data_IF_272573914235
#
_entry.id   IF_272573914235
#
_cell.length_a   1.000
_cell.length_b   1.000
_cell.length_c   1.000
_cell.angle_alpha   90.00
_cell.angle_beta   90.00
_cell.angle_gamma   90.00
#
_symmetry.space_group_name_H-M   'P 1'
#
loop_
_entity.id
_entity.type
_entity.pdbx_description
1 polymer ?
#
# COMPACT_ATOMS: atom_id res chain seq x y z
N UNK A 1 3.89 -0.05 16.97
CA UNK A 1 2.75 0.53 15.75
C UNK A 1 2.80 -1.00 15.05
N UNK A 2 1.74 -1.66 14.81
CA UNK A 2 1.26 -2.79 14.17
C UNK A 2 1.58 -2.58 12.76
N UNK A 3 2.72 -2.75 12.26
CA UNK A 3 2.81 -2.47 10.52
C UNK A 3 2.08 -3.12 9.94
N UNK A 4 1.78 -2.32 8.82
CA UNK A 4 0.68 -2.93 7.84
C UNK A 4 1.51 -3.85 6.57
N UNK A 5 2.34 -3.97 6.94
CA UNK A 5 3.19 -4.43 5.80
C UNK A 5 2.79 -6.02 6.02
N UNK A 6 3.19 -6.89 6.75
CA UNK A 6 3.51 -7.96 7.04
C UNK A 6 1.83 -8.65 6.69
N UNK A 7 0.84 -7.79 7.52
CA UNK A 7 -0.44 -8.27 6.82
C UNK A 7 -0.94 -8.10 5.39
N UNK A 8 -0.05 -7.03 5.08
CA UNK A 8 -0.48 -6.93 3.21
C UNK A 8 0.32 -8.14 2.45
N UNK A 9 1.52 -8.55 2.77
CA UNK A 9 2.26 -9.24 2.30
C UNK A 9 1.35 -10.62 2.53
N UNK A 10 1.36 -11.34 3.67
CA UNK A 10 0.42 -12.57 3.89
C UNK A 10 -0.76 -12.51 3.39
N UNK A 11 -1.81 -11.90 3.25
CA UNK A 11 -3.28 -11.44 2.53
C UNK A 11 -2.89 -11.50 0.86
N UNK A 12 -1.82 -11.10 0.31
CA UNK A 12 -1.86 -10.81 -0.89
C UNK A 12 -1.44 -12.48 -1.31
N UNK A 13 -1.50 -13.30 -0.81
CA UNK A 13 -1.63 -14.86 -1.17
C UNK A 13 -2.88 -15.51 -0.91
N UNK A 14 -3.04 -16.65 -1.46
CA UNK A 14 -4.57 -17.22 -1.48
C UNK A 14 -4.21 -18.25 0.20
N UNK A 15 -5.47 -18.09 0.76
CA UNK A 15 -5.45 -18.76 2.16
C UNK A 15 -4.91 -20.00 2.38
N UNK A 16 -4.48 -21.02 1.36
CA UNK A 16 -3.98 -22.20 1.02
C UNK A 16 -2.16 -22.06 1.06
N UNK A 17 -1.71 -20.92 0.41
CA UNK A 17 -0.22 -20.69 0.85
C UNK A 17 0.25 -19.31 1.39
N UNK A 18 -0.81 -18.90 1.95
CA UNK A 18 -0.60 -17.29 3.00
C UNK A 18 0.49 -18.00 4.13
N UNK A 19 1.39 -16.89 3.87
CA UNK A 19 2.61 -16.67 4.89
C UNK A 19 1.91 -16.63 6.52
N UNK A 20 2.41 -17.57 7.28
CA UNK A 20 2.29 -17.62 8.68
C UNK A 20 3.24 -16.30 9.28
N UNK A 21 2.92 -15.42 10.15
CA UNK A 21 3.18 -14.50 10.82
C UNK A 21 4.32 -14.66 11.73
N UNK A 22 4.99 -14.69 12.53
CA UNK A 22 5.91 -14.50 13.57
C UNK A 22 6.32 -13.55 14.35
N UNK A 23 5.50 -13.08 15.39
CA UNK A 23 6.21 -11.98 16.28
C UNK A 23 7.52 -12.59 16.69
N UNK A 24 8.61 -11.48 16.64
CA UNK A 24 9.70 -11.73 17.12
C UNK A 24 10.03 -10.49 18.62
N UNK A 25 10.85 -10.68 19.63
CA UNK A 25 11.12 -10.08 20.73
C UNK A 25 11.90 -9.02 20.13
N UNK A 26 11.85 -7.97 20.89
CA UNK A 26 13.09 -6.57 20.46
C UNK A 26 14.32 -7.40 20.38
N UNK A 27 14.90 -8.45 21.61
CA UNK A 27 16.19 -9.01 21.50
C UNK A 27 16.04 -9.80 20.34
N UNK A 28 15.60 -10.83 19.89
CA UNK A 28 15.62 -11.70 18.77
C UNK A 28 15.80 -10.94 17.69
N UNK A 29 14.85 -9.87 17.45
CA UNK A 29 14.72 -8.47 16.14
C UNK A 29 16.76 -7.86 16.16
N UNK A 30 17.49 -8.23 17.14
CA UNK A 30 18.44 -7.09 17.60
C UNK A 30 19.68 -8.36 16.86
N UNK A 31 19.10 -9.40 17.10
CA UNK A 31 20.16 -11.14 17.27
C UNK A 31 20.21 -10.95 15.71
N UNK A 32 19.01 -10.91 14.28
CA UNK A 32 18.62 -11.29 13.36
C UNK A 32 19.11 -9.64 12.81
N UNK A 33 19.35 -8.72 13.27
CA UNK A 33 19.82 -7.51 12.70
C UNK A 33 21.34 -7.28 12.74
N UNK A 34 21.95 -8.06 13.71
CA UNK A 34 23.32 -8.42 13.99
C UNK A 34 23.61 -9.08 12.63
N UNK A 35 23.04 -10.42 12.42
CA UNK A 35 23.67 -11.60 11.58
C UNK A 35 23.51 -10.97 10.60
N UNK A 36 22.44 -9.88 9.74
CA UNK A 36 21.68 -9.59 8.59
C UNK A 36 22.73 -8.10 8.10
N UNK A 37 24.16 -7.84 9.25
CA UNK A 37 24.48 -6.50 9.42
C UNK A 37 23.71 -5.32 8.78
N UNK A 38 22.74 -5.19 9.44
CA UNK A 38 21.12 -4.18 9.17
C UNK A 38 21.26 -2.77 10.95
N UNK A 39 21.25 -1.96 11.12
CA UNK A 39 20.48 -1.54 11.99
C UNK A 39 19.65 -1.95 12.37
N UNK A 40 18.60 -2.33 11.66
CA UNK A 40 17.48 -2.88 12.32
C UNK A 40 16.87 -3.68 11.59
N UNK A 41 15.66 -4.58 11.77
CA UNK A 41 15.05 -5.44 10.76
C UNK A 41 13.47 -5.31 11.13
N UNK A 42 12.58 -4.80 10.23
CA UNK A 42 11.33 -4.68 10.22
C UNK A 42 10.63 -5.85 10.08
N UNK A 43 10.80 -6.48 9.24
CA UNK A 43 9.78 -7.34 8.64
C UNK A 43 11.29 -8.82 7.78
N UNK A 44 11.35 -10.07 8.23
CA UNK A 44 12.10 -11.06 7.71
C UNK A 44 10.94 -12.30 6.77
N UNK A 45 11.19 -12.36 5.59
CA UNK A 45 10.43 -13.20 4.98
C UNK A 45 11.42 -14.85 4.97
N UNK A 46 10.91 -15.68 5.01
CA UNK A 46 11.56 -17.03 4.83
C UNK A 46 11.25 -17.77 4.04
N UNK A 47 11.77 -18.16 2.79
CA UNK A 47 10.78 -18.82 1.26
C UNK A 47 11.15 -20.38 1.63
N UNK A 48 10.31 -21.26 1.26
CA UNK A 48 11.08 -23.04 0.72
C UNK A 48 11.98 -22.92 0.53
N UNK A 49 12.96 -23.87 0.92
CA UNK A 49 14.37 -24.29 0.63
C UNK A 49 15.13 -23.55 0.59
N UNK A 50 15.19 -22.01 1.93
CA UNK A 50 15.92 -21.48 2.24
C UNK A 50 16.88 -22.45 3.24
N UNK A 51 18.34 -22.28 2.90
CA UNK A 51 19.34 -23.10 3.50
C UNK A 51 19.27 -22.98 5.15
N UNK A 52 18.92 -23.95 5.72
CA UNK A 52 19.33 -24.55 7.22
C UNK A 52 17.65 -24.01 7.90
N UNK A 53 16.77 -23.63 7.11
CA UNK A 53 15.54 -22.68 7.78
C UNK A 53 14.40 -23.90 7.59
N UNK A 54 14.88 -25.64 7.42
CA UNK A 54 13.72 -26.51 6.96
C UNK A 54 13.24 -26.89 8.74
N UNK A 55 13.89 -26.78 9.10
CA UNK A 55 13.67 -27.14 11.14
C UNK A 55 12.79 -25.85 11.47
N UNK A 56 12.92 -24.69 11.10
CA UNK A 56 11.78 -23.42 11.63
C UNK A 56 10.54 -23.70 10.75
N UNK A 57 10.75 -23.55 9.41
CA UNK A 57 9.56 -23.96 8.64
C UNK A 57 8.35 -25.21 9.00
N UNK A 58 9.18 -26.05 8.98
CA UNK A 58 8.52 -27.28 10.07
C UNK A 58 7.62 -27.01 11.29
N UNK A 59 8.48 -26.45 12.09
CA UNK A 59 8.02 -26.54 13.06
C UNK A 59 6.83 -25.41 12.88
N UNK A 60 6.94 -24.05 12.65
CA UNK A 60 6.17 -22.78 12.30
C UNK A 60 4.58 -23.39 11.74
N UNK A 61 4.76 -24.53 10.52
CA UNK A 61 3.54 -25.08 10.23
C UNK A 61 2.79 -25.83 10.51
N UNK A 62 3.78 -26.63 11.64
CA UNK A 62 2.71 -27.05 12.56
C UNK A 62 2.31 -26.66 13.55
N UNK A 63 2.73 -25.21 14.11
CA UNK A 63 2.06 -25.02 15.12
C UNK A 63 1.49 -23.44 15.22
N UNK A 64 2.14 -22.66 14.06
CA UNK A 64 1.36 -21.11 14.16
C UNK A 64 0.23 -21.43 12.58
N UNK A 65 -1.16 -20.79 13.00
CA UNK A 65 -1.77 -20.75 11.78
C UNK A 65 -1.45 -19.52 10.48
N UNK A 66 -2.37 -19.84 9.12
CA UNK A 66 -2.21 -18.57 8.23
C UNK A 66 -2.75 -17.65 9.17
N UNK A 67 -3.23 -16.72 8.80
CA UNK A 67 -3.32 -15.38 9.13
C UNK A 67 -4.91 -15.41 7.82
N UNK A 68 -5.97 -15.46 9.20
CA UNK A 68 -6.89 -15.24 8.70
C UNK A 68 -7.81 -13.97 8.39
N UNK A 69 -8.15 -13.94 7.28
CA UNK A 69 -8.54 -12.40 6.62
C UNK A 69 -10.19 -12.52 5.87
N UNK A 70 -10.87 -12.93 7.11
CA UNK A 70 -12.54 -13.55 6.53
C UNK A 70 -13.17 -12.45 5.05
N UNK A 71 -13.10 -11.23 5.48
CA UNK A 71 -13.69 -10.62 4.50
C UNK A 71 -13.32 -10.34 3.28
N UNK A 72 -11.76 -10.73 2.85
CA UNK A 72 -10.97 -10.89 1.59
C UNK A 72 -11.09 -12.33 1.01
N UNK A 73 -11.14 -12.77 2.33
CA UNK A 73 -11.23 -14.55 1.59
C UNK A 73 -12.52 -15.25 1.37
N UNK A 74 -13.66 -14.68 1.71
CA UNK A 74 -15.35 -14.87 1.25
C UNK A 74 -15.46 -13.85 0.16
N UNK A 75 -14.58 -12.91 -0.39
CA UNK A 75 -15.15 -12.08 -1.22
C UNK A 75 -15.63 -13.05 -2.47
N UNK A 76 -16.70 -12.62 -3.15
CA UNK A 76 -17.26 -13.49 -4.47
C UNK A 76 -16.00 -12.43 -5.62
N UNK A 77 -15.24 -13.21 -6.57
CA UNK A 77 -14.01 -12.43 -7.71
C UNK A 77 -14.68 -11.09 -7.80
N UNK A 78 -13.60 -10.10 -7.95
CA UNK A 78 -13.32 -8.95 -7.89
C UNK A 78 -14.38 -8.29 -8.60
N UNK A 79 -15.74 -7.86 -9.01
CA UNK A 79 -16.14 -7.61 -10.40
C UNK A 79 -15.73 -5.65 -10.31
N UNK A 80 -14.93 -5.66 -11.47
CA UNK A 80 -14.25 -4.20 -12.09
C UNK A 80 -16.14 -3.88 -12.38
N UNK A 81 -16.33 -2.39 -11.96
CA UNK A 81 -17.42 -1.60 -11.87
C UNK A 81 -16.49 -0.28 -12.76
N UNK A 82 -16.72 -0.01 -14.02
CA UNK A 82 -16.03 0.89 -14.58
C UNK A 82 -16.72 1.75 -14.03
N UNK A 83 -16.06 3.20 -14.03
CA UNK A 83 -16.53 4.68 -13.95
C UNK A 83 -16.84 5.50 -14.53
N UNK A 84 -18.19 5.86 -14.24
CA UNK A 84 -19.05 6.45 -15.33
C UNK A 84 -18.65 8.07 -15.07
N UNK A 85 -18.07 8.69 -15.57
CA UNK A 85 -17.17 10.46 -15.55
C UNK A 85 -18.29 11.01 -16.19
N UNK A 86 -19.15 11.99 -15.83
CA UNK A 86 -19.42 12.75 -16.60
C UNK A 86 -18.25 14.45 -16.32
N UNK A 87 -18.11 14.49 -17.34
CA UNK A 87 -16.98 15.87 -17.52
C UNK A 87 -17.92 16.92 -17.77
N UNK A 88 -17.86 18.27 -16.95
CA UNK A 88 -18.19 18.80 -17.50
C UNK A 88 -16.88 20.03 -17.99
N UNK A 89 -16.76 20.43 -18.96
CA UNK A 89 -15.79 21.49 -19.41
C UNK A 89 -16.51 23.09 -19.21
N UNK A 90 -16.08 23.85 -17.91
CA UNK A 90 -15.79 24.80 -17.85
C UNK A 90 -15.07 26.30 -18.65
N UNK A 91 -15.70 27.07 -18.68
CA UNK A 91 -15.22 27.81 -19.74
C UNK A 91 -14.36 28.76 -18.79
N UNK A 92 -13.14 28.70 -18.73
CA UNK A 92 -12.77 30.21 -18.06
C UNK A 92 -13.15 30.96 -18.75
N UNK A 93 -13.62 32.37 -18.23
CA UNK A 93 -14.00 33.49 -18.08
C UNK A 93 -12.64 34.27 -18.63
N UNK A 94 -12.89 34.97 -19.95
CA UNK A 94 -11.31 35.10 -20.75
C UNK A 94 -11.27 36.43 -19.86
N UNK A 95 -10.26 36.68 -19.74
CA UNK A 95 -9.74 37.71 -18.13
C UNK A 95 -9.78 39.56 -19.13
N UNK A 96 -10.96 39.82 -18.93
CA UNK A 96 -11.04 41.39 -19.16
C UNK A 96 -9.82 42.27 -19.76
N UNK A 97 -9.40 42.11 -20.87
CA UNK A 97 -8.44 43.04 -21.08
C UNK A 97 -9.10 44.83 -21.15
N UNK A 98 -8.83 45.00 -20.03
CA UNK A 98 -8.92 46.37 -19.58
C UNK A 98 -8.33 47.25 -20.85
N UNK A 99 -9.50 47.32 -22.12
CA UNK A 99 -8.94 48.10 -23.70
C UNK A 99 -9.73 49.69 -23.36
N UNK A 100 -8.72 50.59 -22.40
CA UNK A 100 -8.99 51.65 -22.06
C UNK A 100 -8.93 52.73 -23.29
N UNK A 101 -9.41 53.54 -23.32
CA UNK A 101 -9.66 54.70 -24.00
C UNK A 101 -10.52 55.20 -25.44
N UNK A 102 -11.50 55.89 -25.35
CA UNK A 102 -12.18 56.89 -26.23
C UNK A 102 -12.08 58.27 -25.42
N UNK A 103 -11.22 59.11 -25.51
CA UNK A 103 -11.06 60.51 -25.06
C UNK A 103 -11.60 61.33 -26.03
N UNK A 104 -13.20 62.01 -25.91
CA UNK A 104 -13.61 62.59 -26.71
C UNK A 104 -13.64 63.72 -26.01
N UNK A 105 -12.51 64.69 -26.44
CA UNK A 105 -11.70 66.22 -26.54
C UNK A 105 -12.77 67.30 -26.36
N UNK A 106 -12.57 68.29 -25.95
CA UNK A 106 -12.93 69.51 -25.39
C UNK A 106 -13.68 70.38 -26.90
N UNK A 107 -14.44 70.72 -26.53
CA UNK A 107 -14.32 72.50 -27.44
C UNK A 107 -15.72 72.37 -28.58
N UNK A 108 -16.72 72.45 -28.83
CA UNK A 108 -16.87 73.55 -29.94
C UNK A 108 -18.48 73.63 -29.62
N UNK A 109 -18.99 75.23 -29.59
CA UNK A 109 -20.29 75.72 -29.32
C UNK A 109 -20.32 76.13 -28.03
#
# INVERSE_FOLDING_TARGET
MTSSIPLLLASSAPATTRARLVEWSSQAEEQVARALHQPRVGVLGIGEGAPGAETLLRFVQDNVDAVDVPWLDHTPKPTYHSVNIQTVESVSKPKATLQNRNRKNPGDG
#
